data_IF_643095918345
#
_entry.id   IF_643095918345
#
_cell.length_a   1.000
_cell.length_b   1.000
_cell.length_c   1.000
_cell.angle_alpha   90.00
_cell.angle_beta   90.00
_cell.angle_gamma   90.00
#
_symmetry.space_group_name_H-M   'P 1'
#
loop_
_entity.id
_entity.type
_entity.pdbx_description
1 polymer ?
#
# COMPACT_ATOMS: atom_id res chain seq x y z
N UNK A 1 7.51 1.96 21.32
CA UNK A 1 7.99 3.43 21.02
C UNK A 1 6.95 4.17 20.30
N UNK A 2 5.73 4.80 21.20
CA UNK A 2 4.88 5.58 20.49
C UNK A 2 5.05 7.12 20.17
N UNK A 3 4.93 7.71 19.35
CA UNK A 3 6.07 8.71 18.75
C UNK A 3 4.58 9.68 18.32
N UNK A 4 4.11 10.71 19.44
CA UNK A 4 3.13 11.69 18.47
C UNK A 4 3.67 12.72 17.47
N UNK A 5 2.82 11.98 15.96
CA UNK A 5 3.66 13.59 15.34
C UNK A 5 1.67 14.33 15.42
N UNK A 6 2.63 15.60 14.99
CA UNK A 6 0.98 16.39 14.82
C UNK A 6 0.45 16.31 13.77
N UNK A 7 -1.25 16.52 14.12
CA UNK A 7 -2.22 16.33 13.17
C UNK A 7 -2.20 16.72 11.87
N UNK A 8 -1.01 17.12 10.97
CA UNK A 8 -1.83 17.60 10.35
C UNK A 8 -2.09 16.77 9.02
N UNK A 9 -3.66 16.83 8.54
CA UNK A 9 -3.91 15.91 7.34
C UNK A 9 -3.94 14.65 8.01
N UNK A 10 -4.46 14.29 9.09
CA UNK A 10 -4.82 12.99 9.67
C UNK A 10 -3.44 11.55 9.48
N UNK A 11 -2.67 12.35 9.08
CA UNK A 11 -1.53 10.95 9.28
C UNK A 11 -1.41 10.19 10.23
N UNK A 12 -1.67 10.74 11.95
CA UNK A 12 -1.42 10.06 13.03
C UNK A 12 -1.96 8.55 12.97
N UNK A 13 -3.31 9.06 12.78
CA UNK A 13 -4.16 7.43 13.24
C UNK A 13 -3.75 6.62 12.05
N UNK A 14 -3.71 7.01 10.87
CA UNK A 14 -2.96 6.59 9.25
C UNK A 14 -1.64 5.37 9.97
N UNK A 15 -0.72 6.39 10.66
CA UNK A 15 0.39 5.77 10.81
C UNK A 15 0.02 4.59 11.63
N UNK A 16 -0.67 4.75 12.66
CA UNK A 16 -0.82 3.78 14.04
C UNK A 16 -1.23 2.73 13.51
N UNK A 17 -2.39 2.81 12.58
CA UNK A 17 -2.83 1.47 11.85
C UNK A 17 -1.96 1.07 11.20
N UNK A 18 -1.38 1.60 10.59
CA UNK A 18 0.46 0.92 9.63
C UNK A 18 0.94 0.15 10.49
N UNK A 19 1.15 0.34 11.35
CA UNK A 19 2.19 0.38 12.93
C UNK A 19 1.52 -0.97 13.23
N UNK A 20 0.17 -0.78 13.57
CA UNK A 20 -0.49 -2.12 14.22
C UNK A 20 -0.63 -3.74 13.58
N UNK A 21 -1.02 -2.84 12.27
CA UNK A 21 -1.28 -4.43 11.13
C UNK A 21 0.34 -5.07 10.78
N UNK A 22 1.13 -3.95 10.83
CA UNK A 22 2.52 -4.17 10.23
C UNK A 22 3.19 -5.03 11.41
N UNK A 23 3.48 -4.99 12.64
CA UNK A 23 3.45 -5.57 13.80
C UNK A 23 2.23 -6.95 14.11
N UNK A 24 1.12 -6.78 13.76
CA UNK A 24 0.62 -7.94 14.16
C UNK A 24 0.96 -9.60 13.21
N UNK A 25 0.99 -9.30 12.21
CA UNK A 25 0.95 -10.38 11.59
C UNK A 25 2.68 -11.20 11.89
N UNK A 26 3.62 -10.21 12.41
CA UNK A 26 4.70 -10.78 12.46
C UNK A 26 4.77 -11.28 14.10
N UNK A 27 4.06 -10.71 14.87
CA UNK A 27 3.09 -11.71 16.29
C UNK A 27 3.35 -12.97 15.81
N UNK A 28 1.96 -12.51 15.12
CA UNK A 28 1.48 -13.61 14.65
C UNK A 28 2.43 -14.98 14.16
N UNK A 29 3.16 -14.61 13.28
CA UNK A 29 4.31 -15.10 12.86
C UNK A 29 5.67 -16.12 14.11
N UNK A 30 5.71 -14.85 15.03
CA UNK A 30 6.51 -15.19 16.09
C UNK A 30 5.83 -16.36 17.14
N UNK A 31 4.62 -16.63 17.23
CA UNK A 31 3.41 -16.93 18.28
C UNK A 31 3.14 -18.44 17.93
N UNK A 32 3.37 -18.58 16.25
CA UNK A 32 2.99 -19.77 15.75
C UNK A 32 4.33 -20.68 15.62
N UNK A 33 5.15 -19.82 14.88
CA UNK A 33 6.57 -20.37 15.33
C UNK A 33 7.25 -20.20 16.07
N UNK A 34 7.17 -21.14 16.87
CA UNK A 34 8.49 -21.37 17.91
C UNK A 34 9.82 -21.75 18.15
N UNK A 35 10.81 -20.96 17.26
CA UNK A 35 11.94 -20.59 17.01
C UNK A 35 12.45 -20.95 18.51
N UNK A 36 13.63 -22.06 18.65
CA UNK A 36 14.38 -22.43 19.62
C UNK A 36 15.14 -21.42 19.45
N UNK A 37 15.31 -20.16 19.11
CA UNK A 37 16.38 -19.05 19.39
C UNK A 37 15.94 -17.90 19.58
N UNK A 38 16.38 -17.19 20.57
CA UNK A 38 15.84 -15.44 20.63
C UNK A 38 16.74 -14.57 19.53
N UNK A 39 17.44 -14.88 18.90
CA UNK A 39 18.07 -13.83 17.89
C UNK A 39 17.25 -14.09 16.83
N UNK A 40 16.17 -14.93 16.49
CA UNK A 40 15.23 -14.56 15.39
C UNK A 40 13.99 -13.57 15.67
N UNK A 41 13.68 -13.42 17.38
CA UNK A 41 13.07 -12.81 17.33
C UNK A 41 13.23 -11.35 17.70
N UNK A 42 14.66 -10.97 17.42
CA UNK A 42 15.20 -10.05 17.50
C UNK A 42 15.51 -9.53 16.26
N UNK A 43 15.68 -10.16 15.01
CA UNK A 43 15.84 -9.64 14.09
C UNK A 43 14.43 -9.37 13.30
N UNK A 44 13.67 -10.13 13.58
CA UNK A 44 12.08 -9.70 12.94
C UNK A 44 11.41 -8.21 13.41
N UNK A 45 11.76 -8.27 14.89
CA UNK A 45 11.77 -6.84 15.66
C UNK A 45 12.32 -6.22 15.08
N UNK A 46 13.77 -5.81 15.31
CA UNK A 46 14.61 -5.06 14.39
C UNK A 46 14.37 -4.90 13.10
N UNK A 47 14.05 -5.86 11.95
CA UNK A 47 13.20 -5.19 10.92
C UNK A 47 12.06 -4.46 10.83
N UNK A 48 11.45 -4.88 11.91
CA UNK A 48 9.76 -3.76 12.13
C UNK A 48 10.35 -2.17 12.33
N UNK A 49 11.19 -2.07 13.25
CA UNK A 49 11.40 -1.26 13.84
C UNK A 49 12.32 -0.28 12.79
N UNK A 50 12.96 -0.87 11.86
CA UNK A 50 14.01 -0.55 10.72
C UNK A 50 12.62 0.06 9.59
N UNK A 51 11.78 -0.44 9.46
CA UNK A 51 10.54 -0.39 8.41
C UNK A 51 9.59 0.74 8.37
N UNK A 52 9.65 0.74 10.20
CA UNK A 52 8.40 1.48 10.60
C UNK A 52 9.19 3.09 10.99
N UNK A 53 10.48 3.14 11.01
CA UNK A 53 11.70 4.22 11.25
C UNK A 53 11.58 4.89 9.94
N UNK A 54 11.56 4.64 8.91
CA UNK A 54 11.55 4.92 7.31
C UNK A 54 10.50 5.96 7.40
N UNK A 55 9.40 5.24 7.50
CA UNK A 55 7.64 5.63 7.89
C UNK A 55 7.61 6.92 8.32
N UNK A 56 8.16 6.78 9.29
CA UNK A 56 8.06 8.39 10.31
C UNK A 56 9.10 9.33 10.09
N UNK A 57 10.08 9.42 9.72
CA UNK A 57 11.06 10.22 8.96
C UNK A 57 10.28 10.64 8.15
N UNK A 58 10.01 10.33 7.14
CA UNK A 58 8.77 10.16 5.96
C UNK A 58 7.75 11.46 6.41
N UNK A 59 7.25 10.97 7.15
CA UNK A 59 6.18 11.61 7.78
C UNK A 59 6.39 12.79 8.65
N UNK A 60 7.69 12.59 9.32
CA UNK A 60 7.72 14.14 10.15
C UNK A 60 8.20 15.15 9.63
N UNK A 61 9.21 14.73 8.25
CA UNK A 61 9.73 15.69 7.88
C UNK A 61 8.70 16.46 6.96
N UNK A 62 8.01 15.91 6.09
CA UNK A 62 6.59 16.35 5.70
C UNK A 62 5.52 17.87 6.32
N UNK A 63 5.76 16.77 7.59
CA UNK A 63 4.79 17.95 8.78
C UNK A 63 5.65 18.95 9.17
N UNK A 64 6.60 18.46 9.57
CA UNK A 64 7.66 20.01 9.65
C UNK A 64 7.48 20.93 8.54
N UNK A 65 7.54 20.08 7.51
CA UNK A 65 7.67 21.56 6.09
C UNK A 65 6.38 21.78 5.97
N UNK A 66 5.05 21.13 6.06
CA UNK A 66 4.23 22.27 6.65
C UNK A 66 3.61 22.84 7.42
N UNK A 67 4.20 22.64 8.43
CA UNK A 67 4.18 23.30 10.09
C UNK A 67 4.64 24.62 9.28
N UNK A 68 6.16 24.43 8.64
CA UNK A 68 6.84 25.70 8.11
C UNK A 68 6.31 26.71 7.48
N UNK A 69 5.39 25.97 6.16
CA UNK A 69 4.72 26.57 5.79
C UNK A 69 3.33 27.49 6.26
N UNK A 70 2.61 26.84 6.97
CA UNK A 70 1.20 27.25 7.56
C UNK A 70 1.79 28.43 8.64
N UNK A 71 2.62 27.82 9.69
CA UNK A 71 2.82 28.53 11.07
C UNK A 71 4.07 29.77 10.42
N UNK A 72 4.48 30.13 9.50
CA UNK A 72 5.06 31.41 8.90
C UNK A 72 4.72 32.67 9.24
N UNK A 73 5.36 33.14 10.18
CA UNK A 73 4.55 34.46 10.66
C UNK A 73 5.33 35.54 10.54
N UNK A 74 5.96 35.78 9.55
CA UNK A 74 6.47 36.97 8.82
C UNK A 74 5.92 37.34 7.36
N UNK A 75 4.93 38.34 7.73
CA UNK A 75 4.42 39.27 6.61
C UNK A 75 4.82 38.87 5.20
N UNK A 76 6.16 39.31 4.88
CA UNK A 76 6.53 39.19 3.30
C UNK A 76 6.28 37.67 3.36
N UNK A 77 6.70 37.28 3.65
CA UNK A 77 6.75 35.61 3.47
C UNK A 77 5.41 34.75 3.31
N UNK A 78 4.49 35.74 3.73
CA UNK A 78 3.01 35.28 3.80
C UNK A 78 2.60 35.87 2.31
N UNK A 79 2.55 36.31 2.20
CA UNK A 79 2.12 37.33 1.05
C UNK A 79 2.99 37.11 -0.15
N UNK A 80 4.54 36.70 -0.27
CA UNK A 80 4.65 36.18 -1.55
C UNK A 80 4.36 34.56 -1.52
N UNK A 81 4.13 33.97 -0.83
CA UNK A 81 2.96 32.58 -0.64
C UNK A 81 2.00 32.87 -0.92
N UNK A 82 1.21 33.72 -0.85
CA UNK A 82 -0.32 33.21 -1.44
C UNK A 82 -0.51 34.03 -2.78
N UNK A 83 0.24 35.36 -3.51
CA UNK A 83 0.38 35.29 -4.79
C UNK A 83 0.96 34.09 -5.20
N UNK A 84 2.14 33.69 -4.91
CA UNK A 84 2.51 32.43 -5.65
C UNK A 84 1.46 31.25 -5.90
N UNK A 85 0.60 30.99 -4.24
CA UNK A 85 -0.45 29.77 -4.84
C UNK A 85 -1.34 30.54 -5.29
N UNK A 86 -1.60 31.67 -5.71
CA UNK A 86 -3.04 31.98 -6.51
C UNK A 86 -2.16 32.61 -8.23
N UNK A 87 -0.94 32.40 -8.57
CA UNK A 87 -0.54 32.21 -9.46
C UNK A 87 -0.59 30.62 -10.13
N UNK A 88 0.42 29.33 -9.26
CA UNK A 88 -0.32 28.10 -9.58
C UNK A 88 -1.58 28.06 -9.76
N UNK A 89 -2.40 28.68 -9.46
CA UNK A 89 -3.74 28.41 -9.65
C UNK A 89 -4.83 28.40 -10.84
N UNK A 90 -3.94 29.82 -11.72
CA UNK A 90 -4.08 30.34 -13.05
C UNK A 90 -3.63 29.37 -14.27
N UNK A 91 -2.31 28.37 -13.83
CA UNK A 91 -2.14 27.17 -14.91
C UNK A 91 -2.58 25.65 -14.35
N UNK A 92 -3.56 25.05 -15.40
CA UNK A 92 -4.06 23.90 -14.90
C UNK A 92 -2.70 22.69 -14.75
N UNK A 93 -1.99 22.99 -15.20
CA UNK A 93 -0.98 21.82 -14.81
C UNK A 93 -0.01 22.17 -13.86
N UNK A 94 0.35 23.25 -13.16
CA UNK A 94 0.81 23.33 -12.22
C UNK A 94 -0.45 23.61 -10.95
N UNK A 95 -1.28 23.45 -10.92
CA UNK A 95 -2.55 23.35 -10.26
C UNK A 95 -2.89 22.43 -9.72
N UNK A 96 -2.60 21.33 -10.90
CA UNK A 96 -2.49 19.68 -11.31
C UNK A 96 -1.44 19.16 -9.99
N UNK A 97 -0.23 19.92 -10.10
CA UNK A 97 1.20 19.33 -9.67
C UNK A 97 0.78 19.39 -8.23
N UNK A 98 0.18 21.05 -7.97
CA UNK A 98 -0.09 21.09 -6.53
C UNK A 98 -0.94 19.97 -5.70
N UNK A 99 -1.81 19.93 -6.68
CA UNK A 99 -2.94 18.90 -6.22
C UNK A 99 -2.55 17.39 -5.64
N UNK A 100 -1.69 16.78 -6.65
CA UNK A 100 -1.04 15.30 -6.21
C UNK A 100 -0.29 15.60 -5.15
N UNK A 101 0.33 16.52 -4.57
CA UNK A 101 0.95 16.30 -3.47
C UNK A 101 2.07 16.00 -3.11
N UNK A 102 1.65 14.95 -2.26
CA UNK A 102 2.36 13.54 -2.40
C UNK A 102 2.57 12.20 -3.35
N UNK A 103 1.71 11.69 -3.53
CA UNK A 103 1.19 11.37 -4.77
C UNK A 103 1.90 11.40 -6.15
N UNK A 104 2.49 13.10 -6.27
CA UNK A 104 3.40 13.17 -7.44
C UNK A 104 4.69 11.78 -7.25
N UNK A 105 5.51 11.50 -6.19
CA UNK A 105 6.48 10.94 -6.40
C UNK A 105 6.45 9.39 -6.43
N UNK A 106 4.75 8.73 -6.68
CA UNK A 106 4.47 7.42 -7.03
C UNK A 106 4.55 6.60 -5.86
N UNK A 107 4.18 5.43 -5.67
CA UNK A 107 4.03 4.47 -4.31
C UNK A 107 5.35 4.43 -3.49
N UNK A 108 4.97 4.46 -2.22
CA UNK A 108 5.99 4.73 -1.11
C UNK A 108 6.79 3.07 -1.33
N UNK A 109 8.58 3.43 -1.48
CA UNK A 109 9.19 2.46 -1.48
C UNK A 109 9.83 2.69 -0.34
N UNK A 110 9.96 1.00 0.15
CA UNK A 110 10.95 0.55 1.67
C UNK A 110 12.16 0.72 0.93
N UNK A 111 13.08 1.10 1.56
CA UNK A 111 14.75 0.82 1.22
C UNK A 111 15.02 -0.48 2.20
N UNK A 112 15.53 -1.49 1.20
CA UNK A 112 16.06 -2.17 1.92
C UNK A 112 17.12 -2.35 2.81
N UNK A 113 16.88 -3.21 4.01
CA UNK A 113 18.06 -3.11 4.84
C UNK A 113 17.65 -4.91 5.18
N UNK A 114 19.24 -5.43 5.86
CA UNK A 114 19.25 -7.19 6.02
C UNK A 114 18.30 -7.12 6.88
N UNK A 115 17.47 -8.30 7.09
CA UNK A 115 16.15 -9.13 7.71
C UNK A 115 15.07 -8.33 7.33
N UNK A 116 14.88 -7.37 6.33
CA UNK A 116 13.70 -6.83 6.06
C UNK A 116 12.61 -8.32 5.25
N UNK A 117 11.60 -8.76 5.41
CA UNK A 117 10.55 -9.38 4.67
C UNK A 117 10.45 -8.85 3.32
N UNK A 118 11.03 -8.50 2.28
CA UNK A 118 10.83 -8.35 0.61
C UNK A 118 12.11 -8.43 0.28
N UNK A 119 11.89 -8.92 -1.33
CA UNK A 119 12.89 -8.93 -2.31
C UNK A 119 13.41 -7.74 -3.17
N UNK A 120 13.95 -6.82 -2.73
CA UNK A 120 14.50 -5.79 -3.44
C UNK A 120 14.67 -5.86 -5.12
N UNK A 121 15.63 -6.97 -5.59
CA UNK A 121 15.75 -7.84 -6.51
C UNK A 121 14.70 -7.81 -7.22
N UNK A 122 13.58 -7.84 -7.13
CA UNK A 122 12.37 -8.42 -7.62
C UNK A 122 11.37 -6.96 -7.19
N UNK A 123 11.44 -6.10 -6.93
CA UNK A 123 10.53 -5.00 -6.94
C UNK A 123 10.06 -4.59 -5.40
N UNK A 124 10.51 -5.52 -4.96
CA UNK A 124 9.67 -5.69 -3.27
C UNK A 124 9.97 -3.78 -2.92
N UNK A 125 9.02 -4.04 -1.50
CA UNK A 125 9.19 -2.91 -0.54
C UNK A 125 8.25 -1.96 -0.73
N UNK A 126 7.79 -2.12 -2.29
CA UNK A 126 6.71 -0.74 -2.73
C UNK A 126 5.25 -1.19 -1.52
N UNK A 127 4.68 -0.05 -1.10
CA UNK A 127 3.51 -0.14 -0.44
C UNK A 127 2.52 -0.03 -1.48
N UNK A 128 1.38 -0.79 -1.55
CA UNK A 128 0.43 -1.03 -2.62
C UNK A 128 -0.66 0.53 -2.13
N UNK A 129 -0.75 0.91 -3.18
CA UNK A 129 -2.36 2.14 -2.95
C UNK A 129 -3.63 0.98 -2.70
N UNK A 130 -4.22 1.55 -2.01
CA UNK A 130 -5.93 1.21 -2.36
C UNK A 130 -6.91 1.45 -3.35
N UNK A 131 -7.00 0.93 -4.46
CA UNK A 131 -7.85 1.25 -5.85
C UNK A 131 -9.06 0.34 -5.50
N UNK A 132 -9.68 0.88 -6.67
CA UNK A 132 -10.97 0.61 -6.49
C UNK A 132 -11.63 -0.71 -7.50
N UNK A 133 -12.16 -2.12 -7.52
CA UNK A 133 -12.30 -2.37 -8.21
C UNK A 133 -13.78 -3.00 -8.33
N UNK A 134 -14.49 -3.68 -9.22
CA UNK A 134 -15.71 -4.57 -9.47
C UNK A 134 -15.71 -5.62 -9.52
N UNK A 135 -16.72 -6.32 -9.04
CA UNK A 135 -16.92 -7.76 -9.33
C UNK A 135 -17.51 -8.03 -10.92
N UNK A 136 -17.53 -9.06 -11.66
CA UNK A 136 -18.00 -9.83 -12.69
C UNK A 136 -19.65 -9.32 -12.82
N UNK A 137 -20.03 -8.87 -11.65
CA UNK A 137 -21.77 -8.38 -11.60
C UNK A 137 -21.42 -6.65 -11.43
N UNK A 138 -20.32 -6.35 -11.51
CA UNK A 138 -20.37 -5.24 -11.49
C UNK A 138 -20.54 -4.18 -10.01
N UNK A 139 -20.70 -4.93 -9.28
CA UNK A 139 -20.51 -4.47 -7.66
C UNK A 139 -19.10 -3.96 -7.34
N UNK A 140 -18.88 -2.67 -6.84
CA UNK A 140 -17.90 -2.24 -6.60
C UNK A 140 -17.31 -2.68 -4.95
N UNK A 141 -16.07 -2.99 -4.95
CA UNK A 141 -14.98 -3.16 -3.73
C UNK A 141 -13.78 -2.31 -3.53
N UNK A 142 -13.35 -1.92 -2.53
CA UNK A 142 -12.08 -1.76 -2.43
C UNK A 142 -11.07 -2.99 -3.09
N UNK A 143 -9.84 -2.88 -3.00
CA UNK A 143 -8.99 -3.74 -3.68
C UNK A 143 -8.42 -4.28 -2.19
N UNK A 144 -8.35 -4.29 -0.72
CA UNK A 144 -7.84 -4.54 0.18
C UNK A 144 -8.64 -5.04 0.61
N UNK A 145 -10.27 -5.13 0.30
CA UNK A 145 -11.42 -6.02 0.78
C UNK A 145 -11.01 -7.51 0.12
N UNK A 146 -10.78 -7.29 -1.06
CA UNK A 146 -10.62 -8.51 -1.93
C UNK A 146 -9.18 -9.25 -1.72
N UNK A 147 -8.06 -8.68 -1.36
CA UNK A 147 -7.02 -9.18 -1.23
C UNK A 147 -6.84 -9.69 -0.23
N UNK A 148 -7.23 -9.13 0.97
CA UNK A 148 -7.49 -9.12 2.61
C UNK A 148 -8.49 -9.94 2.71
N UNK A 149 -9.78 -9.97 2.23
CA UNK A 149 -10.88 -10.78 2.30
C UNK A 149 -10.43 -12.63 2.70
N UNK A 150 -9.54 -13.02 2.60
CA UNK A 150 -9.17 -14.22 2.94
C UNK A 150 -8.31 -14.61 4.53
N UNK A 151 -8.12 -13.02 5.24
CA UNK A 151 -7.19 -13.21 6.49
C UNK A 151 -8.04 -13.50 7.22
N UNK A 152 -9.39 -13.32 7.20
CA UNK A 152 -10.72 -14.07 8.45
C UNK A 152 -10.79 -15.26 8.23
N UNK A 153 -10.23 -16.21 7.18
CA UNK A 153 -9.90 -17.61 6.86
C UNK A 153 -8.55 -17.96 7.08
N UNK A 154 -7.92 -17.67 6.82
CA UNK A 154 -6.60 -17.71 6.95
C UNK A 154 -6.31 -18.25 8.41
N UNK A 155 -6.78 -17.62 9.36
CA UNK A 155 -6.84 -18.31 10.75
C UNK A 155 -7.51 -19.63 10.88
N UNK A 156 -8.04 -19.94 9.93
CA UNK A 156 -9.05 -21.60 9.94
C UNK A 156 -7.79 -22.26 9.10
N UNK A 157 -7.12 -22.14 8.53
CA UNK A 157 -6.90 -22.50 7.18
C UNK A 157 -4.55 -22.74 7.38
N UNK A 158 -4.55 -22.25 8.08
CA UNK A 158 -2.51 -21.87 8.42
C UNK A 158 -2.02 -23.74 8.53
N UNK A 159 -2.47 -24.40 7.72
CA UNK A 159 -1.95 -26.12 7.34
C UNK A 159 -1.77 -26.06 6.01
N UNK A 160 -2.22 -24.97 5.28
CA UNK A 160 -2.15 -24.94 3.45
C UNK A 160 -2.14 -23.98 3.37
N UNK A 161 -0.81 -23.38 3.15
CA UNK A 161 -0.42 -21.69 3.07
C UNK A 161 -0.50 -21.27 2.30
N UNK A 162 -1.07 -21.67 1.38
CA UNK A 162 -1.42 -20.88 -0.16
C UNK A 162 -2.43 -21.47 -0.50
N UNK A 163 -4.02 -20.95 -0.98
CA UNK A 163 -4.48 -21.92 -1.53
C UNK A 163 -4.82 -21.08 -2.29
N UNK A 164 -4.14 -21.79 -3.78
CA UNK A 164 -4.57 -21.93 -4.76
C UNK A 164 -6.07 -20.70 -5.80
N UNK A 165 -6.86 -22.06 -5.62
CA UNK A 165 -8.67 -21.56 -5.35
C UNK A 165 -8.88 -20.27 -5.03
N UNK A 166 -7.93 -19.53 -4.39
CA UNK A 166 -8.70 -18.40 -2.84
C UNK A 166 -7.65 -16.68 -3.86
N UNK A 167 -6.79 -17.16 -4.72
CA UNK A 167 -5.89 -16.07 -5.29
C UNK A 167 -7.15 -14.62 -5.92
N UNK A 168 -7.25 -13.88 -5.55
CA UNK A 168 -7.85 -12.70 -6.08
C UNK A 168 -7.02 -12.38 -6.98
N UNK A 169 -7.72 -12.53 -8.47
CA UNK A 169 -7.18 -11.77 -9.74
C UNK A 169 -8.12 -10.64 -10.18
N UNK A 170 -7.03 -9.85 -9.96
CA UNK A 170 -7.50 -7.95 -10.10
C UNK A 170 -6.89 -7.83 -11.49
N UNK A 171 -7.74 -7.62 -12.54
CA UNK A 171 -7.61 -7.83 -13.96
C UNK A 171 -7.87 -6.26 -14.47
N UNK A 172 -7.15 -5.65 -15.41
CA UNK A 172 -7.54 -3.93 -15.76
C UNK A 172 -8.49 -3.88 -16.79
N UNK A 173 -9.12 -5.12 -17.72
CA UNK A 173 -10.26 -4.82 -18.47
C UNK A 173 -10.65 -6.81 -18.73
N UNK A 174 -11.90 -6.86 -18.12
CA UNK A 174 -12.17 -7.95 -18.59
C UNK A 174 -12.84 -8.09 -20.31
N UNK A 175 -11.97 -8.52 -21.18
CA UNK A 175 -12.40 -8.43 -22.41
C UNK A 175 -12.97 -9.79 -22.45
N UNK A 176 -14.64 -9.91 -22.30
CA UNK A 176 -15.86 -10.93 -22.47
C UNK A 176 -15.22 -11.55 -23.85
N UNK A 177 -15.08 -12.67 -23.16
CA UNK A 177 -15.29 -14.42 -23.36
C UNK A 177 -15.49 -15.30 -22.93
N UNK A 178 -16.63 -15.48 -22.13
CA UNK A 178 -17.02 -16.99 -21.51
C UNK A 178 -16.45 -16.60 -19.93
N UNK A 179 -16.77 -15.57 -19.53
CA UNK A 179 -16.34 -15.73 -18.01
C UNK A 179 -17.30 -16.46 -17.24
N UNK A 180 -17.71 -17.76 -17.02
CA UNK A 180 -18.03 -18.22 -15.68
C UNK A 180 -18.05 -17.90 -14.34
N UNK A 181 -18.98 -17.60 -13.84
CA UNK A 181 -19.35 -17.16 -12.36
C UNK A 181 -17.27 -17.30 -11.73
N UNK A 182 -16.89 -16.72 -11.85
CA UNK A 182 -15.15 -16.89 -11.59
C UNK A 182 -15.27 -15.91 -10.37
N UNK A 183 -15.65 -16.04 -8.86
CA UNK A 183 -15.76 -15.43 -8.04
C UNK A 183 -14.47 -14.65 -7.20
N UNK A 184 -13.98 -14.90 -8.00
CA UNK A 184 -11.93 -14.13 -7.57
C UNK A 184 -11.36 -13.79 -8.90
N UNK A 185 -12.56 -13.11 -9.84
CA UNK A 185 -11.90 -11.72 -10.54
C UNK A 185 -12.70 -10.85 -10.47
N UNK A 186 -11.71 -9.83 -10.18
CA UNK A 186 -12.26 -8.27 -9.85
C UNK A 186 -11.08 -7.58 -11.02
N UNK A 187 -12.06 -6.54 -11.99
CA UNK A 187 -11.68 -5.49 -12.78
C UNK A 187 -11.42 -4.27 -11.92
N UNK A 188 -10.14 -3.72 -12.31
CA UNK A 188 -9.76 -2.74 -12.04
C UNK A 188 -11.12 -1.23 -12.46
N UNK A 189 -11.55 -0.46 -11.48
CA UNK A 189 -12.51 0.55 -11.89
C UNK A 189 -11.87 1.68 -12.00
N UNK A 190 -12.73 2.34 -12.75
CA UNK A 190 -12.35 3.98 -13.68
C UNK A 190 -12.69 4.67 -12.36
N UNK A 191 -12.31 5.85 -12.80
CA UNK A 191 -12.62 7.16 -11.35
C UNK A 191 -14.27 7.87 -11.57
N UNK A 192 -14.73 7.69 -13.02
CA UNK A 192 -15.88 8.08 -13.32
C UNK A 192 -16.96 6.60 -12.90
N UNK A 193 -16.49 5.23 -12.69
CA UNK A 193 -17.28 4.25 -12.26
C UNK A 193 -17.33 4.71 -10.50
N UNK A 194 -16.15 4.58 -9.94
CA UNK A 194 -16.14 5.13 -8.39
C UNK A 194 -16.95 6.41 -8.12
N UNK A 195 -17.29 7.32 -9.09
CA UNK A 195 -17.63 8.59 -8.74
C UNK A 195 -19.26 8.46 -8.40
N UNK A 196 -19.73 7.05 -9.44
CA UNK A 196 -21.30 6.96 -9.29
C UNK A 196 -21.50 5.87 -8.46
N UNK A 197 -20.54 5.16 -7.79
CA UNK A 197 -20.85 4.14 -7.00
C UNK A 197 -21.40 4.38 -5.48
N UNK A 198 -21.95 3.97 -4.55
CA UNK A 198 -22.44 4.04 -3.44
C UNK A 198 -21.31 4.16 -2.64
N UNK A 199 -20.19 3.67 -2.63
CA UNK A 199 -18.81 4.03 -1.95
C UNK A 199 -18.27 5.52 -2.17
N UNK A 200 -18.63 5.88 -2.72
CA UNK A 200 -18.41 7.46 -3.27
C UNK A 200 -19.21 8.73 -2.23
N UNK A 201 -20.25 8.06 -1.90
CA UNK A 201 -21.33 8.47 -1.46
C UNK A 201 -20.96 9.55 -0.38
N UNK A 202 -21.13 10.92 -0.02
CA UNK A 202 -20.24 11.85 0.62
C UNK A 202 -18.63 11.89 1.25
N UNK A 203 -18.04 11.36 -0.21
CA UNK A 203 -16.82 11.58 -0.19
C UNK A 203 -16.13 12.16 -1.52
N UNK A 204 -15.63 13.36 -1.78
CA UNK A 204 -15.13 14.28 -2.59
C UNK A 204 -14.35 13.14 -3.65
N UNK A 205 -15.42 13.93 -4.92
CA UNK A 205 -14.42 13.22 -6.21
C UNK A 205 -13.42 12.48 -6.14
N UNK A 206 -12.94 11.35 -6.61
CA UNK A 206 -11.26 10.64 -6.87
C UNK A 206 -10.85 12.00 -7.92
N UNK A 207 -10.56 12.93 -7.71
CA UNK A 207 -9.56 13.67 -8.98
C UNK A 207 -8.40 12.86 -9.15
N UNK A 208 -8.07 12.92 -10.29
CA UNK A 208 -6.61 12.56 -10.63
C UNK A 208 -6.27 10.65 -9.90
N UNK A 209 -7.27 10.41 -10.03
CA UNK A 209 -6.96 8.52 -9.19
C UNK A 209 -6.47 8.08 -10.65
N UNK A 210 -5.04 7.38 -10.89
CA UNK A 210 -4.69 6.72 -11.88
C UNK A 210 -4.96 5.25 -11.36
N UNK A 211 -5.99 4.73 -12.44
CA UNK A 211 -6.62 2.91 -12.52
C UNK A 211 -4.81 2.26 -12.69
N UNK A 212 -3.92 2.76 -13.50
CA UNK A 212 -3.36 1.95 -13.44
C UNK A 212 -1.95 2.14 -12.50
N UNK A 213 -1.87 2.50 -11.65
CA UNK A 213 -0.95 3.10 -10.74
C UNK A 213 -0.10 1.52 -10.88
N UNK A 214 -0.60 0.70 -9.87
CA UNK A 214 -0.39 -0.56 -9.67
C UNK A 214 0.64 -0.87 -10.75
N UNK A 215 0.15 -1.30 -11.87
CA UNK A 215 1.01 -1.75 -13.24
C UNK A 215 1.95 -0.85 -13.42
N UNK A 216 2.27 0.26 -13.23
CA UNK A 216 3.18 1.08 -14.18
C UNK A 216 3.91 1.27 -13.06
N UNK A 217 3.71 1.02 -11.59
CA UNK A 217 4.75 0.95 -10.57
C UNK A 217 5.31 -0.68 -10.23
N UNK A 218 4.80 -1.52 -10.04
CA UNK A 218 5.46 -3.16 -9.65
C UNK A 218 5.72 -3.62 -10.81
N UNK A 219 5.31 -3.04 -12.03
CA UNK A 219 5.75 -3.78 -13.51
C UNK A 219 6.14 -5.18 -13.58
N UNK A 220 4.99 -6.05 -12.76
CA UNK A 220 4.92 -7.37 -13.09
C UNK A 220 3.59 -8.52 -13.45
N UNK A 221 3.77 -9.19 -14.11
CA UNK A 221 2.29 -10.34 -13.77
C UNK A 221 2.28 -10.41 -12.84
N UNK A 222 2.91 -11.17 -11.50
CA UNK A 222 2.44 -11.70 -10.29
C UNK A 222 2.92 -10.92 -9.83
N UNK A 223 2.47 -10.31 -8.31
CA UNK A 223 2.35 -9.51 -7.22
C UNK A 223 2.48 -10.31 -6.02
N UNK A 224 3.09 -10.65 -5.17
CA UNK A 224 3.05 -11.64 -3.67
C UNK A 224 3.28 -10.13 -2.79
N UNK A 225 2.05 -10.31 -1.61
CA UNK A 225 1.52 -8.85 -1.36
C UNK A 225 1.42 -9.04 0.70
N UNK A 226 2.04 -8.86 1.11
CA UNK A 226 1.85 -9.06 2.61
C UNK A 226 0.64 -8.62 3.00
N UNK A 227 0.72 -8.75 4.44
CA UNK A 227 -1.09 -8.63 5.22
C UNK A 227 -0.74 -7.14 5.16
N UNK A 228 0.23 -6.21 5.39
CA UNK A 228 -0.04 -4.88 5.80
C UNK A 228 0.45 -3.87 4.42
N UNK A 229 0.07 -4.50 3.05
CA UNK A 229 0.06 -3.90 1.83
C UNK A 229 1.34 -3.65 1.20
N UNK A 230 2.50 -4.32 1.62
CA UNK A 230 4.22 -4.33 1.20
C UNK A 230 4.10 -5.32 0.22
N UNK A 231 4.48 -4.97 -0.88
CA UNK A 231 5.02 -5.66 -2.47
C UNK A 231 6.14 -6.62 -1.67
N UNK A 232 5.94 -7.80 -1.55
CA UNK A 232 7.15 -8.33 -1.04
C UNK A 232 7.92 -8.90 -2.20
N UNK A 233 7.57 -9.28 -3.44
CA UNK A 233 8.05 -9.63 -4.65
C UNK A 233 6.83 -9.18 -5.69
N UNK A 234 7.68 -8.76 -6.93
CA UNK A 234 7.11 -8.15 -7.75
C UNK A 234 7.14 -9.64 -9.20
N UNK A 235 6.89 -10.06 -9.68
CA UNK A 235 7.65 -11.30 -10.81
C UNK A 235 7.18 -10.95 -11.95
N UNK A 236 7.72 -11.16 -12.80
CA UNK A 236 7.49 -11.05 -14.12
C UNK A 236 7.45 -12.57 -15.18
N UNK A 237 7.81 -13.70 -14.48
CA UNK A 237 7.67 -14.88 -15.30
C UNK A 237 7.62 -15.81 -14.52
N UNK A 238 6.91 -16.92 -14.17
CA UNK A 238 6.73 -18.35 -13.25
C UNK A 238 8.20 -18.61 -12.48
N UNK A 239 9.54 -18.32 -13.15
CA UNK A 239 10.53 -18.95 -12.71
C UNK A 239 10.97 -17.75 -11.74
N UNK A 240 10.96 -16.58 -11.48
CA UNK A 240 10.76 -15.66 -10.25
C UNK A 240 9.87 -15.32 -9.38
N UNK A 241 8.61 -16.00 -9.67
CA UNK A 241 7.65 -16.39 -8.82
C UNK A 241 7.81 -17.62 -7.78
N UNK A 242 8.14 -18.48 -8.40
CA UNK A 242 9.01 -19.79 -7.90
C UNK A 242 10.08 -19.55 -6.69
N UNK A 243 11.17 -18.14 -7.27
CA UNK A 243 11.96 -18.15 -6.64
C UNK A 243 11.56 -17.39 -5.14
N UNK A 244 10.81 -16.71 -5.45
CA UNK A 244 10.16 -15.46 -4.35
C UNK A 244 9.48 -16.30 -3.74
N UNK A 245 8.41 -17.61 -4.02
CA UNK A 245 7.44 -18.96 -2.81
C UNK A 245 8.57 -18.99 -2.47
N UNK A 246 9.49 -19.67 -2.65
CA UNK A 246 10.61 -20.74 -2.04
C UNK A 246 11.44 -19.70 -0.77
N UNK A 247 11.89 -18.41 -1.47
CA UNK A 247 11.89 -17.66 -0.15
C UNK A 247 11.16 -16.99 0.58
N UNK A 248 10.16 -16.70 0.22
CA UNK A 248 9.15 -16.48 1.30
C UNK A 248 8.82 -17.91 2.46
N UNK A 249 8.96 -19.39 2.01
CA UNK A 249 8.71 -20.50 2.72
C UNK A 249 9.87 -20.89 3.53
N UNK A 250 11.14 -19.91 3.38
CA UNK A 250 12.26 -20.14 4.00
C UNK A 250 12.37 -19.10 5.31
N UNK A 251 11.30 -17.54 4.94
CA UNK A 251 11.43 -16.85 5.95
C UNK A 251 9.66 -17.35 6.87
N UNK A 252 9.14 -17.57 6.42
CA UNK A 252 7.85 -18.49 7.15
C UNK A 252 8.54 -19.42 8.06
N UNK A 253 9.39 -20.75 7.49
CA UNK A 253 9.82 -21.85 8.42
C UNK A 253 11.06 -20.96 9.17
N UNK A 254 12.04 -20.21 9.88
CA UNK A 254 12.50 -19.61 10.02
C UNK A 254 11.60 -19.18 11.89
#
# INVERSE_FOLDING_TARGET
>A
MAELICSVGGQGIASGFRDAISLAWRLALLCHHHPTTPQFHEQVLAAWYRERKQQLERSLASTIENGKFVCEAHFGKILVRDWYLWLVQLVPSWKRHLQLGQRKDGLIRYVHYEGMPFMPGLNGGLNLPQVFCTDTNGKPFFTDDVIFRFLRAVEELSRGEVAADHVPFVIEKITKHGAEDDRNLFQIASAEEFAQSPLCRGRPEPAYYEPFLIRTEARAKYIIVRPDRVVFAACEDEQSLKTAMSCMKDILRC
#
